data_IF_983519096573
#
_entry.id   IF_983519096573
#
_cell.length_a   1.000
_cell.length_b   1.000
_cell.length_c   1.000
_cell.angle_alpha   90.00
_cell.angle_beta   90.00
_cell.angle_gamma   90.00
#
_symmetry.space_group_name_H-M   'P 1'
#
loop_
_entity.id
_entity.type
_entity.pdbx_description
1 polymer ?
#
# COMPACT_ATOMS: atom_id res chain seq x y z
N UNK A 1 35.31 -27.10 5.31
CA UNK A 1 34.38 -26.53 3.58
C UNK A 1 32.96 -25.92 3.65
N UNK A 2 32.56 -24.75 4.60
CA UNK A 2 31.34 -23.93 4.23
C UNK A 2 31.42 -22.86 3.66
N UNK A 3 32.52 -22.10 3.24
CA UNK A 3 32.64 -21.21 2.92
C UNK A 3 32.42 -20.37 1.02
N UNK A 4 31.79 -21.64 0.37
CA UNK A 4 31.80 -21.65 -0.56
C UNK A 4 29.76 -21.42 -0.44
N UNK A 5 28.74 -21.44 0.16
CA UNK A 5 27.59 -21.61 0.20
C UNK A 5 27.11 -20.06 -0.04
N UNK A 6 27.65 -18.94 0.97
CA UNK A 6 27.70 -17.88 1.12
C UNK A 6 28.05 -16.83 -0.07
N UNK A 7 28.51 -16.77 -1.18
CA UNK A 7 28.81 -16.45 -2.19
C UNK A 7 27.64 -16.46 -3.05
N UNK A 8 27.17 -17.91 -3.31
CA UNK A 8 26.00 -18.24 -4.53
C UNK A 8 24.93 -17.53 -3.90
N UNK A 9 24.59 -17.65 -2.63
CA UNK A 9 23.32 -17.34 -1.80
C UNK A 9 23.62 -15.48 -2.41
N UNK A 10 24.50 -14.56 -1.69
CA UNK A 10 24.82 -13.32 -2.06
C UNK A 10 24.25 -12.82 -3.36
N UNK A 11 24.93 -13.48 -4.17
CA UNK A 11 24.31 -13.18 -5.66
C UNK A 11 23.15 -13.52 -6.21
N UNK A 12 22.52 -14.50 -5.65
CA UNK A 12 21.32 -14.49 -6.08
C UNK A 12 20.46 -13.75 -5.62
N UNK A 13 20.94 -13.40 -4.50
CA UNK A 13 19.67 -12.15 -3.36
C UNK A 13 20.06 -10.80 -4.10
N UNK A 14 21.43 -10.51 -4.67
CA UNK A 14 21.43 -9.39 -5.49
C UNK A 14 20.79 -9.81 -6.84
N UNK A 15 20.81 -10.65 -7.60
CA UNK A 15 20.17 -10.27 -8.83
C UNK A 15 18.57 -10.47 -8.57
N UNK A 16 18.06 -11.02 -7.87
CA UNK A 16 16.62 -11.20 -7.37
C UNK A 16 15.81 -9.67 -7.21
N UNK A 17 17.42 -8.64 -6.31
CA UNK A 17 16.49 -7.48 -5.76
C UNK A 17 16.71 -6.73 -6.96
N UNK A 18 17.61 -6.97 -7.51
CA UNK A 18 18.15 -6.10 -9.13
C UNK A 18 16.86 -6.36 -10.25
N UNK A 19 16.58 -7.48 -10.08
CA UNK A 19 15.22 -7.93 -11.18
C UNK A 19 13.84 -7.41 -10.44
N UNK A 20 13.76 -7.52 -9.67
CA UNK A 20 12.00 -7.17 -8.70
C UNK A 20 11.98 -6.54 -7.27
N UNK A 21 12.56 -5.96 -7.41
CA UNK A 21 13.08 -5.14 -5.78
C UNK A 21 12.48 -6.39 -5.09
N UNK A 22 13.10 -7.31 -4.80
CA UNK A 22 12.62 -8.37 -3.69
C UNK A 22 13.84 -8.92 -3.50
N UNK A 23 14.01 -9.31 -2.09
CA UNK A 23 15.43 -11.02 -1.77
C UNK A 23 14.61 -12.12 -2.18
N UNK A 24 15.10 -12.95 -2.41
CA UNK A 24 14.75 -14.68 -3.09
C UNK A 24 13.93 -14.88 -1.64
N UNK A 25 13.90 -14.73 -0.38
CA UNK A 25 13.22 -14.84 0.69
C UNK A 25 12.21 -13.87 1.01
N UNK A 26 11.83 -12.69 0.10
CA UNK A 26 10.83 -12.07 -0.02
C UNK A 26 10.21 -12.91 -0.93
N UNK A 27 10.18 -13.01 -2.06
CA UNK A 27 9.46 -14.26 -2.52
C UNK A 27 8.85 -15.12 -2.55
N UNK A 28 9.64 -15.92 -1.45
CA UNK A 28 8.88 -17.21 -0.94
C UNK A 28 8.24 -16.77 -0.20
N UNK A 29 8.20 -16.18 1.08
CA UNK A 29 7.30 -15.49 1.84
C UNK A 29 6.01 -14.81 0.87
N UNK A 30 6.03 -13.74 0.12
CA UNK A 30 5.20 -13.46 -0.44
C UNK A 30 4.04 -14.28 -1.09
N UNK A 31 4.89 -15.51 -1.88
CA UNK A 31 4.32 -16.27 -2.15
C UNK A 31 3.30 -17.20 -1.39
N UNK A 32 3.89 -17.71 -0.14
CA UNK A 32 3.57 -18.40 0.97
C UNK A 32 2.44 -17.19 1.67
N UNK A 33 2.48 -16.30 1.89
CA UNK A 33 1.29 -15.59 2.51
C UNK A 33 0.42 -14.96 1.16
N UNK A 34 0.59 -15.04 0.20
CA UNK A 34 -0.41 -13.99 -0.97
C UNK A 34 -0.70 -12.66 -0.58
N UNK A 35 0.43 -11.45 -0.15
CA UNK A 35 0.71 -10.66 -0.06
C UNK A 35 1.97 -10.24 -0.90
N UNK A 36 1.97 -9.05 -0.96
CA UNK A 36 3.31 -8.62 -1.40
C UNK A 36 4.12 -8.16 -0.76
N UNK A 37 5.43 -8.41 -0.29
CA UNK A 37 6.18 -8.46 0.49
C UNK A 37 7.35 -8.15 0.06
N UNK A 38 8.29 -7.12 0.67
CA UNK A 38 10.08 -6.70 0.50
C UNK A 38 10.72 -6.12 1.42
N UNK A 39 11.81 -6.42 1.93
CA UNK A 39 12.56 -6.28 2.87
C UNK A 39 13.14 -4.69 2.32
N UNK A 40 13.05 -4.49 1.16
CA UNK A 40 13.58 -3.52 0.43
C UNK A 40 12.46 -1.91 1.05
N UNK A 41 10.83 -2.54 0.79
CA UNK A 41 10.24 -1.69 1.06
C UNK A 41 10.12 -1.33 2.77
N UNK A 42 10.60 -1.65 3.84
CA UNK A 42 10.80 -2.15 4.89
C UNK A 42 12.13 -1.00 4.91
N UNK A 43 12.88 -0.83 4.22
CA UNK A 43 13.80 0.27 4.73
C UNK A 43 13.66 1.18 4.00
N UNK A 44 12.47 1.46 3.04
CA UNK A 44 12.25 2.82 2.97
C UNK A 44 11.27 3.44 4.14
N UNK A 45 10.72 2.83 5.09
CA UNK A 45 10.35 2.91 6.30
C UNK A 45 8.74 2.50 5.62
N UNK A 46 8.50 1.88 4.72
CA UNK A 46 6.93 1.32 4.22
C UNK A 46 6.52 -0.31 5.21
N UNK A 47 5.54 -0.51 5.15
CA UNK A 47 5.15 -1.93 5.85
C UNK A 47 5.81 -2.49 4.85
N UNK A 48 6.06 -3.91 5.30
CA UNK A 48 6.64 -5.02 4.94
C UNK A 48 5.83 -5.59 4.18
N UNK A 49 4.75 -5.63 4.00
CA UNK A 49 3.70 -6.29 2.69
C UNK A 49 2.52 -5.17 2.70
N UNK A 50 2.86 -4.66 1.24
CA UNK A 50 1.79 -3.74 0.64
C UNK A 50 0.55 -3.45 1.16
N UNK A 51 -0.30 -4.48 1.00
CA UNK A 51 -1.04 -4.69 1.90
C UNK A 51 -1.62 -4.59 3.34
N UNK A 52 -0.85 -4.54 4.54
CA UNK A 52 -0.39 -4.22 5.80
C UNK A 52 -0.13 -2.38 5.63
N UNK A 53 -0.22 -1.30 5.32
CA UNK A 53 -0.20 -0.33 4.80
C UNK A 53 -1.40 -0.18 5.07
N UNK A 54 -1.64 0.81 6.55
CA UNK A 54 -2.76 1.26 6.61
C UNK A 54 -2.98 2.97 6.08
N UNK A 55 -3.78 2.79 4.39
CA UNK A 55 -4.67 3.99 3.87
C UNK A 55 -5.57 4.56 4.91
N UNK A 56 -5.10 5.48 5.13
CA UNK A 56 -5.97 6.46 6.00
C UNK A 56 -7.02 7.00 5.23
N UNK A 57 -8.26 5.99 5.24
CA UNK A 57 -9.90 6.33 5.07
C UNK A 57 -10.18 8.01 5.36
N UNK A 58 -9.99 8.95 4.36
CA UNK A 58 -10.06 10.28 4.86
C UNK A 58 -11.94 10.55 4.51
N UNK A 59 -12.71 10.58 5.45
CA UNK A 59 -13.94 10.52 5.34
C UNK A 59 -14.27 12.46 5.32
N UNK A 60 -14.00 12.10 4.02
CA UNK A 60 -14.41 14.14 3.44
C UNK A 60 -15.80 14.49 3.26
N UNK A 61 -15.93 15.57 3.65
CA UNK A 61 -17.71 16.03 3.89
C UNK A 61 -18.04 16.90 2.61
N UNK A 62 -18.12 16.28 1.06
CA UNK A 62 -18.89 17.17 -0.17
C UNK A 62 -20.15 18.33 0.08
N UNK A 63 -19.76 19.35 -0.23
CA UNK A 63 -21.41 20.36 -0.05
C UNK A 63 -21.31 20.79 -1.60
N UNK A 64 -22.61 20.46 -2.23
CA UNK A 64 -23.50 20.92 -3.66
C UNK A 64 -23.55 22.04 -3.35
N UNK A 65 -22.62 23.21 -3.78
CA UNK A 65 -23.10 24.49 -4.30
C UNK A 65 -23.61 25.10 -5.58
N UNK A 66 -23.95 25.99 -5.78
CA UNK A 66 -24.52 26.71 -7.14
C UNK A 66 -23.63 26.22 -8.34
N UNK A 67 -22.37 26.68 -8.52
CA UNK A 67 -21.41 26.53 -9.12
C UNK A 67 -20.76 25.40 -9.44
N UNK A 68 -20.36 24.51 -8.15
CA UNK A 68 -19.31 23.82 -7.91
C UNK A 68 -19.46 22.84 -6.53
N UNK A 69 -18.68 21.26 -6.68
CA UNK A 69 -19.21 20.63 -5.01
C UNK A 69 -17.45 21.27 -4.56
N UNK A 70 -17.69 21.64 -3.23
CA UNK A 70 -16.41 21.63 -2.40
C UNK A 70 -16.59 20.70 -1.57
N UNK A 71 -15.69 19.93 -0.66
CA UNK A 71 -15.58 19.14 0.13
C UNK A 71 -14.11 19.82 1.08
N UNK A 72 -14.81 19.39 2.63
CA UNK A 72 -14.06 19.64 3.37
C UNK A 72 -13.91 18.79 3.98
N UNK A 73 -12.33 18.73 4.59
CA UNK A 73 -11.52 17.27 6.17
C UNK A 73 -12.72 17.32 7.03
N UNK A 74 -13.51 18.41 7.62
CA UNK A 74 -14.37 18.84 8.69
C UNK A 74 -15.38 19.01 8.34
N UNK A 75 -16.68 18.62 8.97
CA UNK A 75 -18.09 18.90 8.67
C UNK A 75 -18.31 20.55 8.90
N UNK A 76 -18.75 21.25 8.13
CA UNK A 76 -18.81 22.93 8.09
C UNK A 76 -20.20 23.35 8.92
N UNK A 77 -21.48 22.39 8.78
CA UNK A 77 -22.47 22.79 9.55
C UNK A 77 -22.88 21.14 9.88
N UNK A 78 -23.73 21.25 11.14
CA UNK A 78 -24.25 20.70 12.52
C UNK A 78 -25.47 19.85 11.75
N UNK A 79 -26.05 20.45 10.71
CA UNK A 79 -27.24 19.80 9.68
C UNK A 79 -26.93 18.28 9.50
N UNK A 80 -28.13 18.00 9.51
CA UNK A 80 -27.93 16.15 9.12
C UNK A 80 -27.51 16.24 7.70
N UNK A 81 -26.67 15.66 7.73
CA UNK A 81 -25.91 15.55 5.42
C UNK A 81 -25.61 13.91 5.39
N UNK A 82 -25.95 13.30 4.40
CA UNK A 82 -25.67 12.23 4.13
C UNK A 82 -24.64 12.03 3.47
N UNK A 83 -23.78 10.76 4.76
CA UNK A 83 -22.28 10.73 3.89
C UNK A 83 -22.22 9.65 2.87
N UNK A 84 -21.97 10.36 2.14
CA UNK A 84 -20.86 9.98 0.83
C UNK A 84 -19.79 9.60 1.12
N UNK A 85 -20.04 8.15 1.37
CA UNK A 85 -19.09 6.73 1.62
C UNK A 85 -18.59 7.05 0.44
N UNK A 86 -16.74 7.48 0.32
CA UNK A 86 -16.16 7.34 -1.54
C UNK A 86 -16.36 5.94 -1.65
N UNK A 87 -16.61 5.85 -2.60
CA UNK A 87 -16.67 4.33 -3.16
C UNK A 87 -18.23 4.51 -3.35
N UNK A 88 -18.04 4.56 -4.91
CA UNK A 88 -19.67 4.94 -5.69
C UNK A 88 -19.25 4.71 -7.16
N UNK A 89 -18.56 3.73 -7.53
CA UNK A 89 -18.68 3.71 -9.27
C UNK A 89 -20.25 3.49 -9.19
N UNK A 90 -21.01 4.25 -10.53
CA UNK A 90 -22.40 4.81 -10.96
C UNK A 90 -22.72 3.46 -11.95
N UNK A 91 -23.64 2.67 -11.36
CA UNK A 91 -24.42 2.20 -11.84
C UNK A 91 -25.27 3.00 -13.33
N UNK A 92 -25.45 2.83 -14.74
CA UNK A 92 -25.93 3.39 -15.41
C UNK A 92 -27.18 3.34 -15.45
#
# INVERSE_FOLDING_TARGET
MLTAGCVGIVGAEGVSVMATDKTVVDHVISLSSGKNCSTLRKDLGLTYCEEDEKVPQMNVFCYRTLGEITCYDRPVYDGKQEQVRQGGEKPR
#
